data_IF_541001923088
#
_entry.id   IF_541001923088
#
_cell.length_a   1.000
_cell.length_b   1.000
_cell.length_c   1.000
_cell.angle_alpha   90.00
_cell.angle_beta   90.00
_cell.angle_gamma   90.00
#
_symmetry.space_group_name_H-M   'P 1'
#
loop_
_entity.id
_entity.type
_entity.pdbx_description
1 polymer ?
#
# COMPACT_ATOMS: atom_id res chain seq x y z
N UNK A 1 14.56 -13.30 -39.38
CA UNK A 1 15.06 -14.89 -38.96
C UNK A 1 14.46 -15.13 -37.52
N UNK A 2 14.01 -16.79 -37.00
CA UNK A 2 13.72 -16.36 -35.65
C UNK A 2 14.66 -16.56 -34.94
N UNK A 3 14.66 -15.94 -33.61
CA UNK A 3 15.68 -16.14 -32.28
C UNK A 3 15.89 -16.95 -31.91
N UNK A 4 17.32 -17.69 -31.27
CA UNK A 4 17.24 -18.64 -30.58
C UNK A 4 16.46 -18.79 -29.38
N UNK A 5 16.10 -17.87 -28.88
CA UNK A 5 14.73 -17.57 -27.86
C UNK A 5 13.43 -17.84 -28.67
N UNK A 6 12.99 -17.30 -28.84
CA UNK A 6 11.90 -17.37 -29.65
C UNK A 6 11.71 -18.81 -30.42
N UNK A 7 12.71 -20.00 -30.53
CA UNK A 7 12.71 -21.06 -30.67
C UNK A 7 12.64 -22.07 -29.62
N UNK A 8 13.40 -21.75 -28.49
CA UNK A 8 13.80 -22.06 -27.40
C UNK A 8 12.10 -22.25 -26.46
N UNK A 9 11.67 -20.67 -26.49
CA UNK A 9 10.07 -20.54 -26.04
C UNK A 9 8.97 -22.00 -27.10
N UNK A 10 8.97 -22.30 -28.05
CA UNK A 10 8.27 -22.65 -28.86
C UNK A 10 8.65 -24.14 -28.35
N UNK A 11 9.65 -24.86 -28.13
CA UNK A 11 9.87 -26.06 -27.65
C UNK A 11 9.37 -26.37 -26.13
N UNK A 12 9.83 -25.23 -25.47
CA UNK A 12 9.29 -25.39 -24.27
C UNK A 12 7.93 -25.38 -23.73
N UNK A 13 6.96 -24.48 -24.70
CA UNK A 13 5.50 -24.45 -24.70
C UNK A 13 4.73 -25.85 -24.65
N UNK A 14 5.09 -26.73 -25.21
CA UNK A 14 4.74 -28.26 -25.19
C UNK A 14 5.37 -29.03 -24.22
N UNK A 15 6.38 -28.45 -23.31
CA UNK A 15 6.50 -29.56 -22.46
C UNK A 15 6.22 -28.72 -20.60
N UNK A 16 5.77 -27.46 -20.66
CA UNK A 16 5.78 -27.18 -19.40
C UNK A 16 3.88 -26.56 -18.89
N UNK A 17 3.42 -26.66 -18.06
CA UNK A 17 2.04 -26.40 -17.99
C UNK A 17 2.29 -24.91 -18.16
N UNK A 18 0.79 -24.87 -18.71
CA UNK A 18 0.77 -23.28 -19.58
C UNK A 18 0.70 -21.88 -18.75
N UNK A 19 0.60 -22.39 -17.56
CA UNK A 19 0.38 -21.26 -16.17
C UNK A 19 1.83 -20.99 -15.94
N UNK A 20 2.50 -22.24 -15.99
CA UNK A 20 4.20 -21.59 -15.39
C UNK A 20 4.56 -20.78 -16.55
N UNK A 21 4.22 -21.15 -17.81
CA UNK A 21 5.11 -21.30 -19.03
C UNK A 21 4.79 -19.61 -18.78
N UNK A 22 3.47 -19.05 -19.04
CA UNK A 22 3.06 -17.56 -19.08
C UNK A 22 3.48 -16.98 -18.18
N UNK A 23 3.74 -17.15 -16.60
CA UNK A 23 4.48 -16.72 -15.26
C UNK A 23 5.52 -16.69 -15.43
N UNK A 24 6.47 -17.01 -16.36
CA UNK A 24 8.04 -17.52 -15.86
C UNK A 24 9.01 -17.07 -17.36
N UNK A 25 8.48 -18.20 -18.30
CA UNK A 25 9.10 -17.56 -19.18
C UNK A 25 8.67 -16.67 -20.27
N UNK A 26 7.02 -16.39 -20.68
CA UNK A 26 6.83 -15.62 -21.50
C UNK A 26 7.24 -14.07 -21.52
N UNK A 27 7.58 -13.67 -19.82
CA UNK A 27 7.27 -12.27 -19.42
C UNK A 27 9.06 -11.88 -19.69
N UNK A 28 9.84 -12.79 -20.41
CA UNK A 28 11.86 -12.43 -20.02
C UNK A 28 11.40 -11.82 -21.57
N UNK A 29 12.59 -11.02 -21.48
CA UNK A 29 13.19 -10.41 -22.91
C UNK A 29 14.35 -10.82 -23.24
N UNK A 30 14.81 -11.16 -24.28
CA UNK A 30 16.37 -11.96 -24.53
C UNK A 30 16.82 -10.63 -25.57
N UNK A 31 17.95 -10.50 -25.50
CA UNK A 31 19.23 -9.74 -25.93
C UNK A 31 20.14 -11.15 -26.82
N UNK A 32 20.36 -11.29 -28.05
CA UNK A 32 21.22 -12.32 -28.43
C UNK A 32 22.21 -11.50 -29.09
N UNK A 33 23.49 -12.41 -29.05
CA UNK A 33 25.10 -12.04 -29.52
C UNK A 33 25.39 -13.33 -30.26
N UNK A 34 26.15 -13.24 -31.04
CA UNK A 34 26.85 -14.78 -31.56
C UNK A 34 27.14 -16.00 -30.78
N UNK A 35 27.26 -15.69 -29.59
CA UNK A 35 28.32 -16.60 -28.52
C UNK A 35 27.38 -16.59 -27.31
N UNK A 36 26.51 -15.92 -27.18
CA UNK A 36 25.02 -15.87 -25.42
C UNK A 36 24.20 -15.38 -25.99
N UNK A 37 23.34 -15.34 -24.67
CA UNK A 37 21.99 -15.07 -25.00
C UNK A 37 21.68 -14.64 -23.29
N UNK A 38 21.59 -13.37 -23.26
CA UNK A 38 21.17 -12.64 -21.98
C UNK A 38 19.27 -13.05 -21.90
N UNK A 39 19.14 -13.34 -20.83
CA UNK A 39 17.77 -13.17 -20.51
C UNK A 39 17.24 -12.00 -19.79
N UNK A 40 16.62 -11.08 -19.68
CA UNK A 40 16.18 -9.80 -19.08
C UNK A 40 14.71 -10.45 -17.86
N UNK A 41 14.88 -10.28 -17.01
CA UNK A 41 14.09 -10.28 -16.38
C UNK A 41 13.19 -9.22 -15.19
N UNK A 42 12.19 -9.34 -15.11
CA UNK A 42 11.28 -7.87 -14.55
C UNK A 42 11.61 -7.38 -12.90
N UNK A 43 12.54 -8.66 -12.42
CA UNK A 43 12.67 -8.61 -11.00
C UNK A 43 13.86 -9.80 -10.68
N UNK A 44 14.47 -9.71 -9.55
CA UNK A 44 15.16 -10.78 -9.24
C UNK A 44 14.86 -12.25 -8.67
N UNK A 45 13.62 -11.82 -8.46
CA UNK A 45 13.47 -12.96 -7.77
C UNK A 45 12.77 -13.92 -8.80
N UNK A 46 12.53 -13.53 -10.57
CA UNK A 46 11.90 -13.84 -11.60
C UNK A 46 13.37 -14.76 -12.17
N UNK A 47 15.13 -14.26 -12.14
CA UNK A 47 16.07 -14.12 -12.18
C UNK A 47 16.38 -15.84 -11.50
N UNK A 48 15.94 -15.53 -9.90
CA UNK A 48 16.59 -16.81 -9.18
C UNK A 48 15.69 -17.93 -9.27
N UNK A 49 14.59 -18.06 -9.76
CA UNK A 49 13.36 -19.01 -9.59
C UNK A 49 13.58 -19.63 -11.20
N UNK A 50 13.79 -18.83 -12.43
CA UNK A 50 14.32 -19.43 -13.80
C UNK A 50 15.71 -20.17 -13.44
N UNK A 51 16.70 -19.75 -12.92
CA UNK A 51 17.95 -20.24 -12.51
C UNK A 51 17.93 -21.29 -11.71
N UNK A 52 16.88 -21.24 -10.67
CA UNK A 52 16.60 -22.62 -10.17
C UNK A 52 16.31 -23.59 -10.82
N UNK A 53 15.07 -23.50 -11.57
CA UNK A 53 14.51 -24.50 -12.00
C UNK A 53 14.96 -24.64 -13.63
N UNK A 54 14.67 -23.67 -14.23
CA UNK A 54 14.97 -23.94 -15.96
C UNK A 54 16.26 -23.68 -16.78
N UNK A 55 17.45 -23.15 -15.73
CA UNK A 55 18.56 -22.75 -16.45
C UNK A 55 19.24 -24.15 -17.07
N UNK A 56 19.41 -24.95 -16.50
CA UNK A 56 19.79 -26.40 -17.35
C UNK A 56 19.04 -26.71 -18.97
N UNK A 57 18.03 -26.76 -18.70
CA UNK A 57 17.47 -27.16 -19.67
C UNK A 57 16.81 -25.99 -20.21
N UNK A 58 16.62 -24.84 -20.03
CA UNK A 58 16.98 -23.53 -20.89
C UNK A 58 18.62 -23.38 -22.28
N UNK A 59 19.17 -24.07 -21.15
CA UNK A 59 20.70 -24.25 -22.32
C UNK A 59 21.42 -25.09 -22.95
N UNK A 60 20.27 -26.12 -22.39
CA UNK A 60 20.61 -27.56 -23.15
C UNK A 60 20.16 -27.30 -24.67
N UNK A 61 18.77 -26.43 -24.66
CA UNK A 61 17.35 -26.15 -25.72
C UNK A 61 18.50 -24.92 -26.63
N UNK A 62 18.68 -24.25 -25.63
CA UNK A 62 19.53 -23.19 -26.74
C UNK A 62 20.74 -23.20 -27.26
N UNK A 63 21.70 -24.72 -26.72
CA UNK A 63 22.84 -25.26 -27.63
C UNK A 63 22.42 -25.88 -28.49
N UNK A 64 21.27 -26.48 -28.70
CA UNK A 64 21.08 -27.46 -29.67
C UNK A 64 20.37 -26.74 -31.25
N UNK A 65 19.91 -25.34 -30.44
CA UNK A 65 19.32 -24.65 -31.59
C UNK A 65 20.17 -23.78 -32.21
N UNK A 66 20.82 -23.27 -31.38
CA UNK A 66 22.48 -22.13 -31.95
C UNK A 66 23.24 -23.23 -32.31
N UNK A 67 23.65 -24.62 -32.45
CA UNK A 67 24.62 -25.58 -33.17
C UNK A 67 25.80 -25.28 -32.51
N UNK A 68 25.91 -24.64 -31.12
CA UNK A 68 27.32 -24.25 -30.57
C UNK A 68 27.37 -24.79 -29.29
N UNK A 69 27.96 -25.78 -28.53
CA UNK A 69 28.13 -26.73 -27.25
C UNK A 69 28.73 -25.57 -26.39
N UNK A 70 29.28 -24.26 -26.67
CA UNK A 70 29.73 -23.23 -25.99
C UNK A 70 28.91 -22.29 -25.64
N UNK A 71 27.57 -22.17 -26.47
CA UNK A 71 26.59 -21.00 -26.36
C UNK A 71 25.94 -20.84 -24.78
N UNK A 72 26.26 -19.62 -24.26
CA UNK A 72 25.93 -19.23 -22.62
C UNK A 72 24.77 -18.54 -22.71
N UNK A 73 23.82 -19.11 -21.85
CA UNK A 73 23.17 -18.41 -21.34
C UNK A 73 22.76 -17.77 -19.97
N UNK A 74 22.67 -16.47 -19.81
CA UNK A 74 22.60 -15.52 -18.72
C UNK A 74 21.55 -14.83 -18.39
N UNK A 75 20.84 -14.79 -17.36
CA UNK A 75 19.94 -14.34 -16.63
C UNK A 75 20.33 -13.44 -15.77
N UNK A 76 19.61 -11.75 -16.24
CA UNK A 76 19.76 -10.51 -15.26
C UNK A 76 18.44 -9.83 -15.30
N UNK A 77 18.87 -9.06 -14.14
CA UNK A 77 17.14 -8.06 -13.85
C UNK A 77 17.04 -6.96 -14.68
N UNK A 78 16.37 -6.85 -16.14
CA UNK A 78 16.61 -5.39 -16.98
C UNK A 78 14.79 -5.59 -17.94
N UNK A 79 14.85 -4.25 -18.53
CA UNK A 79 13.48 -4.54 -19.63
C UNK A 79 14.51 -3.70 -20.94
N UNK A 80 14.49 -3.93 -22.10
CA UNK A 80 14.67 -3.69 -23.09
C UNK A 80 14.56 -2.08 -23.46
N UNK A 81 12.84 -1.89 -22.89
CA UNK A 81 12.33 -0.38 -22.70
C UNK A 81 13.16 0.73 -21.85
N UNK A 82 14.07 1.12 -22.16
CA UNK A 82 14.45 2.30 -21.83
C UNK A 82 15.51 2.98 -22.80
N UNK A 83 14.25 3.70 -23.25
CA UNK A 83 15.03 4.91 -24.12
C UNK A 83 13.56 5.96 -24.17
N UNK A 84 13.32 6.76 -23.33
CA UNK A 84 13.36 8.30 -23.55
C UNK A 84 13.24 8.83 -21.84
N UNK A 85 14.53 9.82 -21.63
CA UNK A 85 14.48 10.67 -20.71
C UNK A 85 14.02 10.69 -18.97
N UNK A 86 14.78 10.16 -18.18
CA UNK A 86 15.05 10.99 -16.86
C UNK A 86 14.29 11.88 -15.78
N UNK A 87 14.59 12.01 -14.60
CA UNK A 87 15.57 11.28 -13.35
C UNK A 87 14.62 11.37 -12.25
N UNK A 88 14.75 10.21 -11.71
CA UNK A 88 15.04 10.10 -10.10
C UNK A 88 15.71 9.18 -9.88
N UNK A 89 17.11 8.94 -9.54
CA UNK A 89 18.22 8.98 -8.58
C UNK A 89 19.66 9.41 -9.44
N UNK A 90 19.94 10.36 -7.89
CA UNK A 90 21.12 10.23 -7.12
C UNK A 90 21.30 11.26 -6.11
N UNK A 91 21.31 10.69 -5.55
CA UNK A 91 22.26 11.04 -4.18
C UNK A 91 21.98 9.96 -3.18
N UNK A 92 22.96 8.33 -3.18
CA UNK A 92 24.26 8.32 -1.97
C UNK A 92 24.99 7.45 -3.16
N UNK A 93 26.53 8.25 -3.65
CA UNK A 93 27.58 7.26 -3.55
C UNK A 93 28.86 7.95 -2.73
N UNK A 94 29.23 7.29 -1.86
CA UNK A 94 29.81 6.03 -1.59
C UNK A 94 30.38 6.19 -0.37
N UNK A 95 30.35 5.11 0.61
CA UNK A 95 31.87 5.16 1.87
C UNK A 95 31.82 3.24 1.66
N UNK A 96 32.75 2.64 1.05
CA UNK A 96 32.90 1.17 1.31
C UNK A 96 33.71 0.54 2.98
N UNK A 97 33.27 -0.79 2.81
CA UNK A 97 34.09 -1.29 3.55
C UNK A 97 33.39 -1.60 4.91
N UNK A 98 32.46 -2.44 5.46
CA UNK A 98 33.08 -3.63 6.17
C UNK A 98 31.53 -4.46 5.98
N UNK A 99 32.23 -5.46 6.10
CA UNK A 99 31.61 -7.27 6.09
C UNK A 99 31.07 -7.49 7.48
N UNK A 100 29.78 -7.08 8.20
CA UNK A 100 29.39 -7.85 9.44
C UNK A 100 27.96 -7.14 9.84
N UNK A 101 27.15 -7.28 8.66
CA UNK A 101 25.27 -6.13 9.11
C UNK A 101 24.51 -7.22 8.65
N UNK A 102 24.24 -8.49 8.94
CA UNK A 102 23.03 -9.34 9.79
C UNK A 102 21.93 -8.91 10.66
N UNK A 103 22.66 -7.89 11.25
CA UNK A 103 22.33 -7.56 12.96
C UNK A 103 21.29 -6.57 12.98
N UNK A 104 20.62 -5.91 11.87
CA UNK A 104 19.79 -4.94 12.11
C UNK A 104 18.28 -4.86 11.27
N UNK A 105 17.19 -6.17 11.82
CA UNK A 105 15.94 -5.64 11.39
C UNK A 105 16.32 -4.47 12.61
N UNK A 106 15.89 -3.68 11.68
CA UNK A 106 15.86 -1.68 12.01
C UNK A 106 15.67 -1.73 13.79
N UNK A 107 16.22 -0.95 14.14
CA UNK A 107 15.92 -0.54 15.58
C UNK A 107 14.37 -0.09 15.44
N UNK A 108 13.57 -0.07 16.61
CA UNK A 108 11.94 0.46 16.71
C UNK A 108 11.59 1.62 16.32
N UNK A 109 11.78 1.95 15.10
CA UNK A 109 10.99 2.88 14.54
C UNK A 109 9.50 2.73 14.45
N UNK A 110 8.86 3.49 15.15
CA UNK A 110 7.22 3.08 15.23
C UNK A 110 6.58 2.97 14.21
N UNK A 111 7.50 4.03 13.01
CA UNK A 111 7.11 4.47 11.57
C UNK A 111 5.32 5.21 11.85
N UNK A 112 5.71 5.89 12.50
CA UNK A 112 4.25 7.07 12.66
C UNK A 112 4.42 8.37 12.09
N UNK A 113 3.56 8.36 11.61
CA UNK A 113 3.54 9.91 10.89
C UNK A 113 2.85 10.86 12.00
N UNK A 114 3.95 12.09 12.65
CA UNK A 114 3.29 12.92 13.60
C UNK A 114 2.93 13.67 13.36
N UNK A 115 2.19 13.66 12.13
CA UNK A 115 1.21 15.07 12.29
C UNK A 115 -0.51 14.15 12.06
N UNK A 116 -0.41 13.01 11.61
CA UNK A 116 -1.51 12.41 12.77
C UNK A 116 -1.80 11.74 13.93
N UNK A 117 -2.43 13.16 14.34
CA UNK A 117 -2.78 13.48 15.82
C UNK A 117 -4.15 13.46 16.11
N UNK A 118 -4.81 13.25 17.16
CA UNK A 118 -6.27 13.80 17.47
C UNK A 118 -6.63 14.90 17.05
N UNK A 119 -6.12 15.78 17.53
CA UNK A 119 -5.79 17.49 17.59
C UNK A 119 -6.06 17.88 16.11
N UNK A 120 -5.03 16.85 15.06
CA UNK A 120 -5.70 17.13 13.35
C UNK A 120 -6.43 16.45 13.06
N UNK A 121 -7.58 15.74 13.81
CA UNK A 121 -8.35 14.66 13.18
C UNK A 121 -9.83 15.59 12.76
N UNK A 122 -11.02 16.37 12.14
CA UNK A 122 -11.75 17.04 12.40
C UNK A 122 -12.76 15.66 12.67
N UNK A 123 -13.58 15.96 13.72
CA UNK A 123 -14.68 15.30 14.34
C UNK A 123 -15.81 15.74 13.46
N UNK A 124 -16.98 14.59 12.81
CA UNK A 124 -18.00 14.99 12.39
C UNK A 124 -19.21 13.82 13.01
N UNK A 125 -20.21 13.75 12.34
CA UNK A 125 -21.07 12.89 13.05
C UNK A 125 -20.90 11.64 12.27
N UNK A 126 -20.05 11.57 11.16
CA UNK A 126 -19.37 10.68 9.99
C UNK A 126 -18.33 9.41 10.38
N UNK A 127 -17.89 10.36 11.61
CA UNK A 127 -16.30 9.62 12.14
C UNK A 127 -16.73 9.47 13.73
N UNK A 128 -17.42 10.52 14.17
CA UNK A 128 -17.68 10.76 15.71
C UNK A 128 -17.61 9.41 16.73
N UNK A 129 -18.24 8.36 16.49
CA UNK A 129 -17.94 6.92 17.37
C UNK A 129 -17.02 6.20 17.19
N UNK A 130 -16.26 6.41 15.74
CA UNK A 130 -14.43 6.08 15.76
C UNK A 130 -14.10 6.73 16.24
N UNK A 131 -13.98 7.94 16.46
CA UNK A 131 -13.06 8.88 16.98
C UNK A 131 -13.17 8.58 18.67
N UNK A 132 -14.25 8.57 18.86
CA UNK A 132 -14.32 8.14 20.46
C UNK A 132 -14.01 7.01 20.93
N UNK A 133 -14.39 5.95 19.95
CA UNK A 133 -13.35 4.87 20.17
C UNK A 133 -11.69 4.51 20.28
N UNK A 134 -11.37 5.70 19.30
CA UNK A 134 -10.11 5.43 18.85
C UNK A 134 -8.86 6.01 20.33
N UNK A 135 -10.13 7.07 21.22
CA UNK A 135 -9.58 8.21 22.57
C UNK A 135 -9.36 6.82 23.24
N UNK A 136 -10.73 6.27 23.48
CA UNK A 136 -10.65 5.03 24.49
C UNK A 136 -9.54 3.90 24.39
N UNK A 137 -9.24 3.38 23.52
CA UNK A 137 -8.73 2.46 22.91
C UNK A 137 -6.88 2.87 23.59
N UNK A 138 -6.46 4.72 23.02
CA UNK A 138 -5.54 5.35 23.24
C UNK A 138 -5.33 5.22 24.71
N UNK A 139 -6.52 5.42 25.31
CA UNK A 139 -5.77 5.48 27.00
C UNK A 139 -5.74 4.32 27.40
N UNK A 140 -6.25 3.18 27.63
CA UNK A 140 -6.63 2.11 27.44
C UNK A 140 -5.77 1.14 26.98
N UNK A 141 -4.36 1.02 25.93
CA UNK A 141 -4.26 0.14 24.78
C UNK A 141 -4.09 -1.70 25.89
N UNK A 142 -5.00 -2.46 25.12
CA UNK A 142 -4.77 -3.86 25.32
C UNK A 142 -5.80 -4.20 26.10
N UNK A 143 -6.86 -3.24 26.15
CA UNK A 143 -7.77 -3.69 27.52
C UNK A 143 -9.56 -4.05 27.08
N UNK A 144 -9.67 -3.12 27.50
CA UNK A 144 -11.30 -3.29 26.98
C UNK A 144 -11.64 -3.36 25.28
N UNK A 145 -10.83 -2.88 24.03
CA UNK A 145 -11.10 -3.38 23.01
C UNK A 145 -10.34 -3.46 22.21
N UNK A 146 -9.83 -5.00 21.63
CA UNK A 146 -9.12 -5.77 21.33
C UNK A 146 -9.50 -6.64 20.68
N UNK A 147 -9.07 -6.60 19.53
CA UNK A 147 -8.37 -5.83 18.84
C UNK A 147 -9.06 -4.50 18.38
N UNK A 148 -9.00 -3.54 17.99
CA UNK A 148 -9.79 -1.95 17.31
C UNK A 148 -9.47 -1.97 15.92
N UNK A 149 -10.76 -2.14 14.95
CA UNK A 149 -10.75 -2.40 13.47
C UNK A 149 -11.65 -1.66 13.48
N UNK A 150 -10.74 -0.84 12.01
CA UNK A 150 -11.54 0.50 11.66
C UNK A 150 -11.82 0.30 10.28
N UNK A 151 -13.28 0.27 9.97
CA UNK A 151 -13.17 0.05 8.18
C UNK A 151 -14.00 1.62 7.85
N UNK A 152 -14.12 0.92 6.29
CA UNK A 152 -14.71 2.32 5.51
C UNK A 152 -14.13 2.45 4.41
N UNK A 153 -14.55 3.46 3.33
CA UNK A 153 -14.06 3.74 2.45
C UNK A 153 -12.50 3.93 1.95
N UNK A 154 -12.10 4.39 0.61
CA UNK A 154 -11.12 4.96 0.65
C UNK A 154 -10.73 6.40 1.14
N UNK A 155 -9.86 7.25 1.39
CA UNK A 155 -9.92 8.59 1.98
C UNK A 155 -10.86 9.03 3.36
N UNK A 156 -11.29 7.99 3.78
CA UNK A 156 -12.00 8.59 4.93
C UNK A 156 -11.43 8.84 6.50
N UNK A 157 -9.64 8.74 6.48
CA UNK A 157 -9.29 9.01 7.34
C UNK A 157 -8.78 7.87 8.90
N UNK A 158 -9.28 6.52 8.09
CA UNK A 158 -8.99 5.14 8.60
C UNK A 158 -7.43 5.67 9.48
N UNK A 159 -6.29 5.68 8.52
CA UNK A 159 -4.90 5.96 8.24
C UNK A 159 -4.79 6.64 9.56
N UNK A 160 -5.07 8.40 9.44
CA UNK A 160 -5.06 8.95 9.92
C UNK A 160 -5.09 8.93 11.66
N UNK A 161 -6.44 8.18 11.86
CA UNK A 161 -6.96 7.79 12.86
C UNK A 161 -6.50 6.64 14.16
N UNK A 162 -5.91 5.97 13.20
CA UNK A 162 -4.84 5.00 13.51
C UNK A 162 -2.99 5.50 14.22
N UNK A 163 -3.07 6.33 13.04
CA UNK A 163 -1.73 7.03 13.72
C UNK A 163 -1.71 7.56 15.00
N UNK A 164 -3.02 8.47 14.89
CA UNK A 164 -3.32 8.85 16.27
C UNK A 164 -3.52 8.50 17.68
N UNK A 165 -4.10 7.02 17.34
CA UNK A 165 -3.86 6.25 18.35
C UNK A 165 -2.32 5.82 18.73
N UNK A 166 -1.89 5.45 18.01
CA UNK A 166 -0.26 4.93 17.86
C UNK A 166 0.72 6.02 18.53
N UNK A 167 0.19 7.77 17.88
CA UNK A 167 1.08 8.77 18.41
C UNK A 167 0.67 8.80 20.09
N UNK A 168 -0.23 8.90 20.42
CA UNK A 168 -0.96 9.29 21.81
C UNK A 168 -0.36 8.03 22.81
N UNK A 169 -0.21 6.64 22.31
CA UNK A 169 0.73 5.83 23.23
C UNK A 169 1.87 5.72 23.46
N UNK A 170 2.53 6.32 22.42
CA UNK A 170 4.17 7.10 22.75
C UNK A 170 4.16 8.00 22.92
N UNK A 171 3.15 8.74 23.46
CA UNK A 171 2.75 10.08 24.23
C UNK A 171 3.16 9.80 25.50
N UNK A 172 1.96 8.97 26.17
CA UNK A 172 1.94 8.48 27.73
C UNK A 172 3.58 7.66 27.87
N UNK A 173 3.47 6.44 26.91
CA UNK A 173 4.57 6.18 26.92
C UNK A 173 5.54 6.26 25.81
N UNK A 174 7.05 6.58 26.27
CA UNK A 174 7.77 7.00 25.03
C UNK A 174 9.18 5.21 24.92
N UNK A 175 8.36 4.35 25.93
CA UNK A 175 9.48 3.14 25.55
C UNK A 175 8.55 2.05 24.99
N UNK A 176 7.42 2.32 24.77
CA UNK A 176 6.58 1.69 24.28
C UNK A 176 6.94 0.76 23.10
N UNK A 177 6.74 -0.07 22.58
CA UNK A 177 7.11 -1.23 21.04
C UNK A 177 5.58 -0.62 20.27
N UNK A 178 5.52 0.69 19.78
CA UNK A 178 4.54 0.97 18.82
C UNK A 178 4.84 0.16 17.51
N UNK A 179 4.23 -0.28 16.35
CA UNK A 179 4.38 -0.91 14.65
C UNK A 179 3.71 -0.07 14.02
N UNK A 180 3.61 0.91 13.57
CA UNK A 180 2.75 1.21 12.02
C UNK A 180 3.55 0.21 10.62
N UNK A 181 2.85 -0.63 9.42
CA UNK A 181 2.81 -0.96 8.53
C UNK A 181 1.75 -1.13 8.10
N UNK A 182 1.70 -1.55 6.27
CA UNK A 182 0.41 -1.71 5.73
C UNK A 182 0.68 -3.52 5.64
N UNK A 183 0.20 -4.14 5.75
CA UNK A 183 -0.26 -5.81 5.22
C UNK A 183 0.54 -6.37 4.31
N UNK A 184 1.00 -5.60 3.25
CA UNK A 184 1.90 -6.42 2.28
C UNK A 184 3.40 -5.87 2.89
N UNK A 185 3.63 -5.49 3.91
CA UNK A 185 5.18 -5.23 4.05
C UNK A 185 5.10 -6.31 5.49
N UNK A 186 4.04 -7.14 5.97
CA UNK A 186 3.86 -7.77 7.31
C UNK A 186 4.35 -9.16 5.71
N UNK A 187 3.57 -9.21 4.82
CA UNK A 187 3.84 -10.34 3.83
C UNK A 187 5.14 -10.40 3.35
N UNK A 188 5.62 -9.03 3.09
CA UNK A 188 7.09 -9.02 2.43
C UNK A 188 8.20 -9.30 3.33
N UNK A 189 7.95 -8.92 4.76
CA UNK A 189 9.18 -9.23 5.93
C UNK A 189 8.77 -10.86 6.24
N UNK A 190 7.94 -11.23 6.27
CA UNK A 190 7.89 -12.73 6.34
C UNK A 190 8.34 -13.66 5.53
N UNK A 191 8.12 -13.29 4.04
CA UNK A 191 8.86 -13.91 2.97
C UNK A 191 10.28 -13.87 3.19
N UNK A 192 10.45 -12.53 3.47
CA UNK A 192 12.27 -12.47 3.25
C UNK A 192 12.82 -13.60 4.28
N UNK A 193 12.42 -13.56 5.40
CA UNK A 193 12.28 -14.01 6.77
C UNK A 193 12.33 -15.86 6.64
N UNK A 194 11.51 -16.21 5.35
CA UNK A 194 11.50 -17.51 5.23
C UNK A 194 12.93 -17.96 3.95
N UNK A 195 13.06 -17.04 2.94
CA UNK A 195 14.11 -17.25 2.29
C UNK A 195 15.77 -17.08 3.10
N UNK A 196 15.56 -15.92 4.20
CA UNK A 196 16.73 -16.34 4.73
C UNK A 196 17.02 -17.04 6.28
N UNK A 197 16.01 -17.93 6.20
CA UNK A 197 15.46 -18.81 7.34
C UNK A 197 15.79 -18.21 8.44
N UNK A 198 15.43 -16.68 8.59
CA UNK A 198 14.92 -16.07 10.00
C UNK A 198 13.78 -16.15 10.70
N UNK A 199 12.88 -16.59 10.22
CA UNK A 199 11.59 -17.08 10.70
C UNK A 199 11.10 -16.99 11.83
N UNK A 200 11.73 -17.07 12.83
CA UNK A 200 11.88 -17.01 14.50
C UNK A 200 12.37 -15.47 14.81
N UNK A 201 13.20 -15.14 14.00
CA UNK A 201 13.44 -13.35 14.97
C UNK A 201 12.17 -12.59 13.67
N UNK A 202 11.95 -13.13 12.65
CA UNK A 202 10.70 -12.29 12.52
C UNK A 202 9.17 -12.74 13.11
N UNK A 203 8.74 -13.63 13.74
CA UNK A 203 7.71 -14.10 15.41
C UNK A 203 8.28 -13.46 16.32
N UNK A 204 9.58 -13.59 16.98
CA UNK A 204 10.47 -13.02 17.77
C UNK A 204 10.24 -10.73 17.85
N UNK A 205 10.45 -10.51 16.42
CA UNK A 205 9.86 -9.31 16.63
C UNK A 205 8.54 -8.36 16.82
N UNK A 206 7.68 -9.43 15.87
CA UNK A 206 6.22 -9.20 16.03
C UNK A 206 5.70 -9.14 17.45
N UNK A 207 5.62 -10.74 18.09
CA UNK A 207 5.21 -10.89 18.99
C UNK A 207 5.74 -10.43 20.47
N UNK A 208 6.83 -9.49 20.05
CA UNK A 208 7.56 -8.47 21.27
C UNK A 208 7.00 -7.03 21.80
N UNK A 209 6.12 -6.55 20.47
CA UNK A 209 5.56 -5.19 20.43
C UNK A 209 4.12 -5.14 21.12
N UNK A 210 4.42 -4.07 21.68
CA UNK A 210 3.23 -3.19 22.78
C UNK A 210 1.85 -2.82 21.99
N UNK A 211 2.09 -2.62 20.65
CA UNK A 211 0.76 -2.41 19.67
C UNK A 211 1.56 -2.47 18.23
N UNK A 212 0.68 -3.16 17.74
CA UNK A 212 0.48 -3.27 16.38
C UNK A 212 -0.64 -2.68 15.61
N UNK A 213 -0.02 -2.23 14.85
CA UNK A 213 -0.83 -0.87 13.49
C UNK A 213 -0.59 -1.33 12.17
N UNK A 214 -1.90 -2.43 11.77
CA UNK A 214 -1.96 -2.75 10.49
C UNK A 214 -2.48 -2.02 9.48
N UNK A 215 -2.36 -1.00 8.17
CA UNK A 215 -3.22 -0.88 7.59
C UNK A 215 -3.59 -1.59 5.87
N UNK A 216 -4.75 -1.16 5.76
CA UNK A 216 -5.25 -2.41 4.74
C UNK A 216 -4.88 -3.92 4.84
N UNK A 217 -6.06 -4.20 6.04
CA UNK A 217 -5.92 -5.83 5.57
C UNK A 217 -6.37 -6.47 4.72
N UNK A 218 -7.24 -5.54 3.96
CA UNK A 218 -7.70 -6.56 2.34
C UNK A 218 -6.35 -7.11 1.83
N UNK A 219 -5.48 -6.70 1.47
CA UNK A 219 -4.14 -7.42 0.96
C UNK A 219 -3.67 -8.02 1.46
N UNK A 220 -4.03 -9.05 2.80
CA UNK A 220 -3.74 -10.43 3.22
C UNK A 220 -4.66 -11.39 2.41
N UNK A 221 -6.04 -10.83 1.09
CA UNK A 221 -6.62 -11.73 0.59
C UNK A 221 -5.88 -12.62 -0.44
N UNK A 222 -6.04 -14.03 -0.40
CA UNK A 222 -5.13 -14.70 -0.84
C UNK A 222 -3.91 -15.30 -0.78
N UNK A 223 -3.12 -14.30 0.65
CA UNK A 223 -2.08 -14.92 1.20
C UNK A 223 -1.58 -15.80 2.44
N UNK A 224 -2.29 -16.65 1.88
CA UNK A 224 -2.53 -17.68 2.69
C UNK A 224 -1.88 -18.30 4.31
N UNK A 225 -0.36 -18.46 3.44
CA UNK A 225 1.09 -18.76 4.32
C UNK A 225 1.03 -17.61 5.18
N UNK A 226 0.93 -16.07 4.55
CA UNK A 226 1.03 -14.76 5.40
C UNK A 226 -0.02 -15.06 6.44
N UNK A 227 -1.55 -15.21 6.02
CA UNK A 227 -2.56 -15.13 6.50
C UNK A 227 -2.23 -15.95 7.89
N UNK A 228 -1.50 -17.44 8.00
CA UNK A 228 -1.67 -18.35 8.97
C UNK A 228 -0.93 -17.63 9.72
N UNK A 229 0.57 -17.49 9.71
CA UNK A 229 1.62 -16.85 10.44
C UNK A 229 1.11 -15.42 11.28
N UNK A 230 0.18 -14.73 10.36
CA UNK A 230 -0.62 -13.45 11.24
C UNK A 230 -1.61 -14.04 11.84
N UNK A 231 -2.24 -15.13 11.81
CA UNK A 231 -2.99 -15.72 12.89
C UNK A 231 -2.37 -16.20 13.89
N UNK A 232 -1.12 -16.22 13.83
CA UNK A 232 -0.23 -16.86 15.37
C UNK A 232 0.65 -15.67 16.11
N UNK A 233 0.90 -14.36 14.80
CA UNK A 233 0.99 -13.45 15.48
C UNK A 233 0.28 -12.50 16.70
N UNK A 234 -1.29 -12.93 15.75
CA UNK A 234 -2.77 -12.01 16.46
C UNK A 234 -2.82 -12.59 17.62
N UNK A 235 -2.92 -13.84 17.36
CA UNK A 235 -3.21 -14.59 18.64
C UNK A 235 -2.36 -14.02 20.18
N UNK A 236 -0.70 -14.40 19.60
CA UNK A 236 0.26 -14.27 20.64
C UNK A 236 0.31 -12.59 21.31
N UNK A 237 0.07 -11.71 20.60
CA UNK A 237 -0.25 -10.24 20.94
C UNK A 237 -1.31 -10.55 21.73
N UNK A 238 -2.68 -10.62 21.55
CA UNK A 238 -3.62 -11.06 22.42
C UNK A 238 -3.76 -11.44 23.34
N UNK A 239 -3.10 -12.47 23.83
CA UNK A 239 -2.71 -13.34 24.56
C UNK A 239 -2.33 -12.88 26.09
N UNK A 240 -1.20 -12.03 25.51
CA UNK A 240 -0.09 -10.93 25.76
C UNK A 240 -0.67 -9.31 26.61
N UNK A 241 -2.31 -9.54 26.30
CA UNK A 241 -3.28 -7.96 26.52
C UNK A 241 -2.32 -6.81 25.51
N UNK A 242 -1.46 -6.94 24.55
CA UNK A 242 -1.35 -6.21 23.43
C UNK A 242 -1.75 -5.95 22.16
N UNK A 243 -1.71 -4.07 22.17
CA UNK A 243 -3.17 -3.17 21.74
C UNK A 243 -2.66 -4.23 20.15
N UNK A 244 -3.83 -4.30 19.31
CA UNK A 244 -3.73 -4.47 18.17
C UNK A 244 -4.79 -3.34 17.50
N UNK A 245 -4.44 -2.95 16.50
CA UNK A 245 -5.30 -1.95 15.59
C UNK A 245 -5.22 -1.97 14.51
N UNK A 246 -6.23 -2.40 13.31
CA UNK A 246 -6.54 -2.90 11.67
C UNK A 246 -7.16 -1.98 10.94
N UNK A 247 -7.12 -1.72 10.03
CA UNK A 247 -7.69 -0.66 8.97
C UNK A 247 -8.51 -2.05 7.76
N UNK A 248 -9.33 -1.29 7.54
CA UNK A 248 -10.00 -2.67 6.20
C UNK A 248 -10.84 -1.06 5.17
N UNK A 249 -10.69 -1.81 3.59
CA UNK A 249 -11.45 -0.95 2.48
C UNK A 249 -13.16 -1.47 3.21
N UNK A 250 -13.36 -2.25 3.94
CA UNK A 250 -14.54 -2.69 4.18
C UNK A 250 -14.55 -3.88 5.21
N UNK A 251 -16.03 -4.18 5.37
CA UNK A 251 -16.53 -4.95 6.43
C UNK A 251 -15.87 -6.36 6.68
N UNK A 252 -15.00 -6.84 7.69
CA UNK A 252 -14.56 -8.01 7.55
C UNK A 252 -14.94 -9.18 6.64
N UNK A 253 -16.29 -9.55 7.03
CA UNK A 253 -17.23 -10.53 6.64
C UNK A 253 -16.75 -10.34 4.88
N UNK A 254 -16.68 -9.13 4.66
CA UNK A 254 -16.86 -8.81 2.86
C UNK A 254 -15.59 -8.58 2.32
N UNK A 255 -14.49 -9.46 2.95
CA UNK A 255 -13.02 -9.44 2.12
C UNK A 255 -13.16 -10.97 1.57
N UNK A 256 -13.10 -11.03 0.41
CA UNK A 256 -12.62 -12.15 -0.22
C UNK A 256 -11.40 -12.28 -0.28
N UNK A 257 -11.23 -14.06 -0.19
CA UNK A 257 -10.01 -14.60 0.14
C UNK A 257 -9.74 -14.26 1.44
N UNK A 258 -10.04 -13.71 2.31
CA UNK A 258 -9.48 -13.54 4.09
C UNK A 258 -10.19 -14.98 4.73
N UNK A 259 -9.31 -15.69 5.86
CA UNK A 259 -9.93 -17.26 6.03
C UNK A 259 -10.83 -16.63 6.97
N UNK A 260 -12.01 -17.62 7.25
CA UNK A 260 -13.24 -17.54 8.00
C UNK A 260 -12.72 -17.08 9.48
N UNK A 261 -11.49 -17.53 10.17
CA UNK A 261 -11.19 -17.47 11.46
C UNK A 261 -10.85 -16.22 11.88
N UNK A 262 -9.97 -15.28 10.52
CA UNK A 262 -9.23 -14.26 11.03
C UNK A 262 -10.60 -13.30 10.84
N UNK A 263 -11.70 -13.47 9.99
CA UNK A 263 -12.45 -12.83 10.02
C UNK A 263 -14.03 -12.79 11.18
N UNK A 264 -13.98 -13.47 11.90
CA UNK A 264 -14.05 -14.01 13.03
C UNK A 264 -13.34 -13.09 14.06
N UNK A 265 -11.93 -13.11 13.82
CA UNK A 265 -10.74 -12.64 15.37
C UNK A 265 -10.60 -11.15 15.12
N UNK A 266 -12.02 -10.56 13.77
CA UNK A 266 -11.54 -9.11 13.59
C UNK A 266 -12.91 -8.76 14.27
N UNK A 267 -14.28 -9.59 13.96
CA UNK A 267 -14.96 -9.18 14.23
C UNK A 267 -15.68 -9.23 15.48
N UNK A 268 -15.00 -9.99 16.54
CA UNK A 268 -14.95 -9.76 17.99
C UNK A 268 -14.34 -9.19 19.09
N UNK A 269 -13.44 -7.82 18.44
CA UNK A 269 -13.21 -6.88 19.67
C UNK A 269 -14.22 -5.69 18.57
N UNK A 270 -13.60 -4.45 19.17
CA UNK A 270 -14.36 -3.32 18.67
C UNK A 270 -14.16 -2.78 17.15
N UNK A 271 -15.41 -3.24 16.65
CA UNK A 271 -14.65 -2.58 14.82
C UNK A 271 -16.32 -1.34 14.77
N UNK A 272 -15.34 -0.35 14.03
CA UNK A 272 -16.02 0.95 13.94
C UNK A 272 -15.91 1.39 12.67
N UNK A 273 -17.36 2.14 11.54
CA UNK A 273 -17.38 2.37 10.77
C UNK A 273 -16.49 3.98 10.77
N UNK A 274 -16.07 4.52 9.35
CA UNK A 274 -16.08 5.69 9.36
C UNK A 274 -16.77 5.77 7.86
N UNK A 275 -18.17 6.31 8.16
CA UNK A 275 -18.31 6.90 6.60
C UNK A 275 -18.07 8.72 6.07
N UNK A 276 -18.39 8.54 4.80
CA UNK A 276 -18.12 10.02 3.77
C UNK A 276 -18.82 11.21 4.66
N UNK A 277 -18.01 12.09 5.05
CA UNK A 277 -18.22 13.44 5.87
C UNK A 277 -19.38 14.19 5.09
N UNK A 278 -20.23 14.80 6.40
CA UNK A 278 -21.18 15.74 5.55
C UNK A 278 -20.56 17.11 5.24
N UNK A 279 -21.44 17.74 4.69
CA UNK A 279 -20.88 19.19 4.44
C UNK A 279 -19.89 19.84 5.23
N UNK A 280 -21.12 19.93 6.26
CA UNK A 280 -20.51 20.53 7.53
C UNK A 280 -18.93 20.71 7.64
N UNK A 281 -18.74 18.85 7.77
CA UNK A 281 -17.37 18.46 8.20
C UNK A 281 -16.47 18.44 7.13
N UNK A 282 -16.50 18.46 5.81
CA UNK A 282 -15.97 18.73 4.60
C UNK A 282 -15.58 20.24 4.65
N UNK A 283 -16.12 21.30 5.22
CA UNK A 283 -16.07 22.41 5.02
C UNK A 283 -14.77 22.70 6.13
N UNK A 284 -15.43 22.34 7.16
CA UNK A 284 -14.11 22.06 8.55
C UNK A 284 -12.73 21.71 8.52
N UNK A 285 -13.10 20.44 7.52
CA UNK A 285 -12.15 19.76 7.17
C UNK A 285 -11.17 20.93 6.05
N UNK A 286 -11.77 21.39 5.25
CA UNK A 286 -10.89 22.19 4.36
C UNK A 286 -10.19 23.42 5.13
N UNK A 287 -11.08 23.86 5.82
CA UNK A 287 -10.32 25.15 6.81
C UNK A 287 -9.25 24.43 6.95
N UNK A 288 -9.68 23.80 8.45
CA UNK A 288 -8.36 23.10 9.22
C UNK A 288 -7.03 22.61 8.22
N UNK A 289 -7.39 22.18 7.00
CA UNK A 289 -6.10 22.03 6.11
C UNK A 289 -5.43 23.20 5.69
N UNK A 290 -6.14 24.16 5.33
CA UNK A 290 -5.97 25.34 4.65
C UNK A 290 -5.06 26.36 5.73
N UNK A 291 -5.33 26.45 7.29
CA UNK A 291 -4.86 26.79 8.05
C UNK A 291 -3.63 25.96 8.10
N UNK A 292 -3.50 24.83 8.41
CA UNK A 292 -2.42 23.81 8.88
C UNK A 292 -0.95 24.43 7.72
N UNK A 293 -1.95 24.48 6.49
CA UNK A 293 -0.58 25.11 4.88
C UNK A 293 -0.08 26.51 5.16
N UNK A 294 -0.61 27.58 6.04
CA UNK A 294 -0.84 29.01 6.14
C UNK A 294 -1.36 29.83 5.46
N UNK A 295 -2.50 29.15 4.87
CA UNK A 295 -3.26 29.87 3.94
C UNK A 295 -4.67 30.23 4.81
N UNK A 296 -4.82 31.56 4.24
CA UNK A 296 -6.15 31.91 4.94
C UNK A 296 -7.06 31.74 3.20
N UNK A 297 -8.60 30.59 3.86
CA UNK A 297 -9.53 30.00 3.12
C UNK A 297 -10.87 30.92 3.02
N UNK A 298 -11.40 31.81 2.63
CA UNK A 298 -12.82 32.07 3.01
C UNK A 298 -13.33 31.16 2.48
N UNK A 299 -14.71 31.47 4.14
CA UNK A 299 -16.25 30.34 4.17
C UNK A 299 -16.77 30.07 3.06
N UNK A 300 -17.22 30.80 2.42
CA UNK A 300 -17.49 30.80 0.72
C UNK A 300 -16.77 29.72 -0.20
N UNK A 301 -15.68 29.60 -0.22
CA UNK A 301 -14.60 29.41 -1.21
C UNK A 301 -14.99 27.69 -0.57
N UNK A 302 -14.88 27.76 0.69
CA UNK A 302 -14.69 26.29 1.42
C UNK A 302 -16.07 25.43 1.45
N UNK A 303 -16.90 26.18 1.49
CA UNK A 303 -18.31 25.76 1.25
C UNK A 303 -18.33 25.32 -0.62
N UNK A 304 -18.17 26.46 -1.69
CA UNK A 304 -17.99 26.51 -3.15
C UNK A 304 -17.53 24.95 -3.10
N UNK A 305 -15.98 24.37 -2.74
CA UNK A 305 -15.43 23.28 -2.44
C UNK A 305 -15.85 21.93 -2.21
N UNK A 306 -16.67 22.15 -0.65
CA UNK A 306 -17.24 20.83 -0.28
C UNK A 306 -18.46 20.13 -0.99
N UNK A 307 -19.31 21.77 -1.49
CA UNK A 307 -20.65 21.07 -2.25
C UNK A 307 -20.14 20.18 -3.30
N UNK A 308 -18.95 20.95 -4.38
CA UNK A 308 -19.03 20.11 -5.14
C UNK A 308 -17.97 18.39 -5.42
N UNK A 309 -17.27 18.79 -4.02
CA UNK A 309 -16.24 17.47 -4.01
C UNK A 309 -17.04 16.67 -3.09
N UNK A 310 -17.68 15.63 -2.83
CA UNK A 310 -18.61 14.72 -2.48
C UNK A 310 -18.08 13.27 -2.27
N UNK A 311 -16.87 12.58 -2.36
CA UNK A 311 -16.59 11.82 -2.78
C UNK A 311 -15.59 11.44 -1.46
N UNK A 312 -14.41 11.68 -0.94
CA UNK A 312 -13.70 11.71 -0.24
C UNK A 312 -12.50 12.58 0.11
N UNK A 313 -12.30 12.36 1.56
CA UNK A 313 -11.15 13.54 2.03
C UNK A 313 -10.21 13.69 1.29
N UNK A 314 -9.43 12.47 0.87
CA UNK A 314 -8.42 12.52 -0.07
C UNK A 314 -8.54 13.29 -1.38
N UNK A 315 -9.44 13.62 -1.98
CA UNK A 315 -9.88 14.00 -3.23
C UNK A 315 -10.36 15.61 -2.86
N UNK A 316 -10.98 15.83 -1.60
CA UNK A 316 -10.98 17.13 -0.63
C UNK A 316 -9.61 18.10 -1.00
N UNK A 317 -8.76 17.04 -0.40
CA UNK A 317 -7.50 17.91 -0.17
C UNK A 317 -6.67 17.90 -1.01
N UNK A 318 -7.20 16.69 -1.94
CA UNK A 318 -6.08 16.92 -3.38
C UNK A 318 -6.71 18.43 -4.32
N UNK A 319 -7.72 18.78 -3.88
CA UNK A 319 -8.94 20.29 -4.59
C UNK A 319 -8.37 21.53 -3.97
N UNK A 320 -7.89 21.12 -2.67
CA UNK A 320 -8.01 22.15 -1.92
C UNK A 320 -5.91 22.70 -1.96
N UNK A 321 -5.62 21.40 -2.46
CA UNK A 321 -3.89 21.49 -2.70
C UNK A 321 -3.57 22.27 -4.43
N UNK A 322 -4.82 21.71 -4.95
CA UNK A 322 -4.54 22.46 -6.01
C UNK A 322 -4.86 24.20 -6.37
N UNK A 323 -6.05 24.45 -6.15
CA UNK A 323 -6.19 25.71 -5.50
C UNK A 323 -5.16 26.57 -5.25
N UNK A 324 -4.08 26.47 -3.87
CA UNK A 324 -3.20 26.55 -3.21
C UNK A 324 -1.69 26.80 -4.65
N UNK A 325 -2.02 25.78 -5.56
CA UNK A 325 -0.82 25.83 -5.85
C UNK A 325 -0.83 26.62 -6.97
N UNK A 326 -2.10 26.32 -7.55
CA UNK A 326 -2.33 28.12 -8.65
C UNK A 326 -2.16 28.95 -8.41
N UNK A 327 -2.81 29.25 -7.00
CA UNK A 327 -2.72 30.97 -6.21
C UNK A 327 -1.35 30.79 -6.46
N UNK A 328 -0.43 30.43 -5.56
CA UNK A 328 1.33 30.49 -5.52
C UNK A 328 1.57 30.80 -6.87
N UNK A 329 1.38 29.62 -7.86
CA UNK A 329 2.05 29.87 -9.34
C UNK A 329 1.31 31.22 -10.14
N UNK A 330 0.56 31.70 -9.89
CA UNK A 330 0.24 33.17 -10.66
C UNK A 330 0.26 34.10 -9.72
N UNK A 331 0.38 34.36 -8.03
CA UNK A 331 0.64 35.43 -7.36
C UNK A 331 -0.94 35.96 -7.14
N UNK A 332 -2.32 35.13 -7.61
CA UNK A 332 -3.51 35.57 -7.35
C UNK A 332 -4.18 35.04 -6.40
N UNK A 333 -5.12 36.05 -5.84
CA UNK A 333 -5.43 35.96 -3.91
C UNK A 333 -6.92 34.63 -4.60
N UNK A 334 -7.00 33.88 -3.50
CA UNK A 334 -7.98 32.90 -3.30
C UNK A 334 -9.90 33.22 -3.46
N UNK A 335 -9.58 33.76 -4.75
CA UNK A 335 -11.20 34.46 -4.95
C UNK A 335 -11.76 33.21 -5.57
N UNK A 336 -13.31 33.73 -5.30
CA UNK A 336 -14.51 32.31 -5.71
C UNK A 336 -14.52 32.27 -7.16
N UNK A 337 -13.98 33.43 -8.01
CA UNK A 337 -13.82 33.02 -9.41
C UNK A 337 -12.57 32.48 -10.06
N UNK A 338 -11.48 33.36 -8.91
CA UNK A 338 -10.45 32.20 -9.31
C UNK A 338 -10.80 30.50 -9.00
N UNK A 339 -11.11 29.93 -7.85
CA UNK A 339 -11.34 28.97 -7.73
C UNK A 339 -12.57 28.09 -8.66
N UNK A 340 -13.74 28.59 -9.66
CA UNK A 340 -13.91 28.24 -10.63
C UNK A 340 -13.43 27.35 -11.81
N UNK A 341 -12.18 28.51 -11.39
CA UNK A 341 -11.26 28.38 -13.09
C UNK A 341 -10.57 27.15 -12.29
N UNK A 342 -10.02 27.20 -11.22
CA UNK A 342 -8.02 26.38 -10.79
C UNK A 342 -9.04 24.69 -10.97
N UNK A 343 -10.48 24.81 -10.53
CA UNK A 343 -11.27 23.50 -10.46
C UNK A 343 -12.01 23.24 -11.60
N UNK A 344 -11.98 23.91 -12.77
CA UNK A 344 -13.15 23.62 -13.97
C UNK A 344 -13.09 22.09 -14.28
N UNK A 345 -11.33 21.65 -14.87
CA UNK A 345 -11.86 20.53 -15.50
C UNK A 345 -11.97 19.30 -14.48
N UNK A 346 -11.88 19.46 -13.32
CA UNK A 346 -12.31 18.19 -11.69
C UNK A 346 -13.54 17.96 -11.65
N UNK A 347 -14.42 19.82 -11.38
CA UNK A 347 -15.78 19.49 -11.32
C UNK A 347 -16.20 19.12 -12.73
N UNK A 348 -16.14 19.38 -14.12
CA UNK A 348 -16.45 19.00 -14.87
C UNK A 348 -16.39 17.18 -15.24
N UNK A 349 -15.39 16.52 -15.09
CA UNK A 349 -14.97 15.06 -15.06
C UNK A 349 -16.26 14.90 -13.56
N UNK A 350 -16.07 15.03 -12.98
CA UNK A 350 -17.33 14.45 -12.08
C UNK A 350 -19.02 14.43 -12.58
N UNK A 351 -19.16 16.24 -13.27
CA UNK A 351 -20.73 16.30 -13.91
C UNK A 351 -21.23 15.29 -15.11
N UNK A 352 -20.09 14.75 -15.53
CA UNK A 352 -19.96 14.00 -16.64
C UNK A 352 -20.05 12.42 -15.96
N UNK A 353 -19.56 11.81 -14.78
CA UNK A 353 -20.03 10.93 -14.43
C UNK A 353 -21.05 10.89 -13.41
N UNK A 354 -22.00 11.61 -13.13
CA UNK A 354 -23.39 11.98 -12.37
C UNK A 354 -24.26 12.32 -13.59
N UNK A 355 -24.66 11.44 -14.17
CA UNK A 355 -25.61 12.21 -15.17
C UNK A 355 -26.36 10.94 -15.87
N UNK A 356 -27.76 11.44 -16.31
CA UNK A 356 -28.83 10.71 -16.45
C UNK A 356 -29.00 9.37 -16.96
N UNK A 357 -28.14 9.85 -18.05
CA UNK A 357 -26.99 8.22 -18.99
C UNK A 357 -26.68 7.45 -18.42
N UNK A 358 -25.82 7.53 -17.62
CA UNK A 358 -24.79 6.89 -17.03
C UNK A 358 -25.46 6.24 -15.48
N UNK A 359 -26.65 7.18 -14.85
CA UNK A 359 -27.33 6.32 -14.22
C UNK A 359 -28.21 5.32 -14.21
N UNK A 360 -28.79 5.18 -16.11
CA UNK A 360 -29.79 4.76 -16.21
C UNK A 360 -28.93 3.53 -17.01
N UNK A 361 -27.50 3.61 -17.22
CA UNK A 361 -26.55 2.48 -17.96
C UNK A 361 -26.44 1.72 -16.79
N UNK A 362 -26.19 2.32 -15.31
CA UNK A 362 -25.13 1.37 -14.57
C UNK A 362 -26.25 1.10 -13.66
N UNK A 363 -27.76 1.42 -13.70
CA UNK A 363 -28.84 0.44 -12.49
C UNK A 363 -29.09 -0.47 -13.90
N UNK A 364 -29.15 -0.57 -15.12
CA UNK A 364 -29.53 -1.74 -16.40
C UNK A 364 -28.42 -2.58 -16.11
N UNK A 365 -27.47 -2.32 -15.84
CA UNK A 365 -25.96 -3.59 -15.53
C UNK A 365 -26.27 -3.96 -14.23
N UNK A 366 -27.10 -4.16 -13.43
CA UNK A 366 -27.72 -4.83 -12.12
C UNK A 366 -28.92 -5.12 -12.13
#
# INVERSE_FOLDING_TARGET
MATVWQSCLKTIQGELPAQQFNTWLRPLQSEESQSQLVLLAPNIFVVDWVKDKYLSKLRDVCQMHARNQDYQVEIKVGSIDAVINTPVASAVTQETKDNTNLTTLRAHKPNLNSDFKFKTFVEGKANQLALAAAKQVSENPGQAYNPFFIYGGVGLGKTHLMHAVGNKILKDNKDAKVLYLHSERFVADMVKALQTNTIERFKKYYRSLDALLIDDIQFFAGKTVSQEEFFHTFNALLESNQQIILTCDRYPKDVDGLEDRLKSRFGWGLTQAIDPPELEMRVAILMSKAHKMGVELADEVAFFIAKRIRSNVRELEGALKRVIANSNFTGKAITMDFVREALKDLIAAQDKRINIQNIQKTVSEY
#
